data_IF_315458386309
#
_entry.id   IF_315458386309
#
_cell.length_a   1.000
_cell.length_b   1.000
_cell.length_c   1.000
_cell.angle_alpha   90.00
_cell.angle_beta   90.00
_cell.angle_gamma   90.00
#
_symmetry.space_group_name_H-M   'P 1'
#
loop_
_entity.id
_entity.type
_entity.pdbx_description
1 polymer ?
#
# COMPACT_ATOMS: atom_id res chain seq x y z
N UNK A 1 -9.14 -18.08 27.61
CA UNK A 1 -9.88 -16.82 28.95
C UNK A 1 -9.96 -15.48 27.57
N UNK A 2 -11.01 -15.32 28.01
CA UNK A 2 -11.67 -13.93 26.92
C UNK A 2 -10.57 -12.75 27.54
N UNK A 3 -9.96 -12.36 26.35
CA UNK A 3 -9.08 -11.18 26.61
C UNK A 3 -10.15 -9.81 26.85
N UNK A 4 -10.07 -8.84 27.65
CA UNK A 4 -11.02 -7.67 27.43
C UNK A 4 -10.55 -7.04 26.00
N UNK A 5 -11.97 -5.98 25.44
CA UNK A 5 -11.88 -5.78 24.43
C UNK A 5 -11.03 -4.60 24.16
N UNK A 6 -10.83 -4.34 25.27
CA UNK A 6 -9.79 -2.64 24.84
C UNK A 6 -8.73 -3.89 24.87
N UNK A 7 -8.25 -4.11 25.80
CA UNK A 7 -6.85 -5.28 25.43
C UNK A 7 -6.57 -5.47 23.82
N UNK A 8 -7.89 -6.55 23.24
CA UNK A 8 -7.60 -6.51 21.56
C UNK A 8 -7.23 -5.38 20.75
N UNK A 9 -7.89 -4.40 21.54
CA UNK A 9 -8.29 -2.81 20.69
C UNK A 9 -6.22 -2.47 20.58
N UNK A 10 -5.77 -2.01 21.42
CA UNK A 10 -4.65 -1.63 21.75
C UNK A 10 -3.32 -2.77 21.20
N UNK A 11 -4.05 -3.90 21.23
CA UNK A 11 -2.80 -4.97 20.51
C UNK A 11 -2.71 -4.71 18.82
N UNK A 12 -4.18 -4.65 18.36
CA UNK A 12 -4.58 -4.77 16.97
C UNK A 12 -3.60 -2.88 16.44
N UNK A 13 -3.72 -1.97 17.33
CA UNK A 13 -2.65 -0.77 17.23
C UNK A 13 -1.40 -0.83 16.52
N UNK A 14 -1.11 -1.92 18.03
CA UNK A 14 0.45 -2.04 17.89
C UNK A 14 0.80 -2.66 16.55
N UNK A 15 0.22 -3.78 16.45
CA UNK A 15 0.66 -4.92 15.33
C UNK A 15 0.23 -3.66 13.83
N UNK A 16 -0.78 -2.77 13.92
CA UNK A 16 -0.46 -1.90 12.77
C UNK A 16 0.70 -1.20 12.70
N UNK A 17 1.26 -0.19 13.60
CA UNK A 17 2.44 0.63 13.87
C UNK A 17 3.68 -0.58 13.36
N UNK A 18 3.87 -1.56 13.73
CA UNK A 18 5.37 -2.52 13.20
C UNK A 18 5.10 -3.15 11.94
N UNK A 19 3.23 -2.71 11.32
CA UNK A 19 3.25 -3.30 9.54
C UNK A 19 4.00 -2.00 8.96
N UNK A 20 3.43 -0.53 10.15
CA UNK A 20 4.37 0.44 9.17
C UNK A 20 5.46 0.80 8.88
N UNK A 21 6.32 -0.10 10.51
CA UNK A 21 7.43 0.06 10.49
C UNK A 21 8.15 -1.12 9.27
N UNK A 22 7.36 -1.70 9.23
CA UNK A 22 7.50 -3.06 7.97
C UNK A 22 7.86 -2.51 6.17
N UNK A 23 6.74 -1.11 6.20
CA UNK A 23 6.72 -0.74 5.24
C UNK A 23 8.04 0.05 5.24
N UNK A 24 8.29 0.91 5.78
CA UNK A 24 9.30 1.72 5.96
C UNK A 24 10.66 1.01 5.78
N UNK A 25 10.81 -0.27 6.17
CA UNK A 25 12.09 -1.43 5.45
C UNK A 25 11.98 -1.64 4.14
N UNK A 26 10.47 -1.80 4.24
CA UNK A 26 10.87 -1.94 2.16
C UNK A 26 11.15 -1.21 1.29
N UNK A 27 10.68 0.28 1.63
CA UNK A 27 11.76 1.19 0.69
C UNK A 27 12.87 1.36 0.64
N UNK A 28 13.61 0.32 1.40
CA UNK A 28 15.02 0.34 0.90
C UNK A 28 15.27 -0.47 -0.11
N UNK A 29 14.49 -1.94 -0.49
CA UNK A 29 14.14 -3.15 -1.60
C UNK A 29 13.45 -2.00 -3.16
N UNK A 30 14.51 -2.71 -4.15
CA UNK A 30 13.67 -2.65 -5.36
C UNK A 30 12.21 -2.84 -5.68
N UNK A 31 11.60 -1.89 -5.86
CA UNK A 31 10.10 -2.07 -6.47
C UNK A 31 9.53 -2.82 -8.06
N UNK A 32 9.58 -3.91 -7.85
CA UNK A 32 8.58 -4.65 -9.22
C UNK A 32 6.86 -4.85 -9.35
N UNK A 33 7.15 -3.68 -10.46
CA UNK A 33 5.32 -3.33 -10.61
C UNK A 33 4.80 -4.41 -11.69
N UNK A 34 4.14 -4.78 -11.79
CA UNK A 34 3.05 -5.70 -13.23
C UNK A 34 1.86 -4.74 -13.90
N UNK A 35 1.80 -4.64 -14.44
CA UNK A 35 0.71 -4.30 -15.24
C UNK A 35 -0.31 -4.68 -16.21
N UNK A 36 -1.30 -4.97 -16.60
CA UNK A 36 -2.32 -5.83 -17.61
C UNK A 36 -3.21 -5.32 -18.16
N UNK A 37 -3.60 -4.66 -19.18
CA UNK A 37 -4.23 -3.88 -19.66
C UNK A 37 -5.03 -4.60 -21.05
N UNK A 38 -6.28 -4.06 -20.95
CA UNK A 38 -7.11 -4.32 -22.98
C UNK A 38 -7.58 -3.79 -22.90
N UNK A 39 -7.84 -3.23 -24.58
CA UNK A 39 -9.31 -1.92 -25.04
C UNK A 39 -9.41 -2.56 -26.22
N UNK A 40 -10.75 -2.05 -26.38
CA UNK A 40 -11.38 -2.17 -27.72
C UNK A 40 -11.48 -1.19 -28.07
N UNK A 41 -11.66 -0.84 -29.36
CA UNK A 41 -12.22 0.71 -29.86
C UNK A 41 -12.43 0.13 -31.35
N UNK A 42 -13.83 0.78 -31.96
CA UNK A 42 -14.10 0.84 -32.96
C UNK A 42 -13.88 2.25 -34.25
N UNK A 43 -13.49 1.84 -35.25
CA UNK A 43 -13.07 3.51 -35.81
C UNK A 43 -13.90 3.51 -37.02
N UNK A 44 -14.76 4.27 -37.66
CA UNK A 44 -15.51 4.27 -38.75
C UNK A 44 -14.81 5.62 -39.14
N UNK A 45 -14.10 5.02 -40.77
CA UNK A 45 -13.55 6.45 -41.38
C UNK A 45 -14.12 6.47 -42.99
N UNK A 46 -15.17 7.34 -43.00
CA UNK A 46 -16.17 7.87 -43.95
C UNK A 46 -15.22 9.05 -45.06
N UNK A 47 -14.97 8.58 -46.02
CA UNK A 47 -14.41 9.63 -46.88
C UNK A 47 -15.13 10.39 -48.01
N UNK A 48 -16.07 11.52 -47.79
CA UNK A 48 -17.30 11.57 -48.57
C UNK A 48 -16.81 12.26 -50.05
N UNK A 49 -15.65 12.41 -50.16
CA UNK A 49 -14.91 12.48 -52.02
C UNK A 49 -14.34 11.13 -52.56
N UNK A 50 -14.29 10.22 -51.56
CA UNK A 50 -13.27 9.18 -51.73
C UNK A 50 -14.01 7.95 -51.25
N UNK A 51 -15.03 7.44 -51.82
CA UNK A 51 -16.04 6.50 -50.83
C UNK A 51 -15.40 5.14 -50.88
N UNK A 52 -14.46 4.44 -51.69
CA UNK A 52 -13.81 3.48 -51.62
C UNK A 52 -12.47 3.70 -50.64
N UNK A 53 -12.30 4.22 -50.54
CA UNK A 53 -11.16 4.86 -49.25
C UNK A 53 -11.61 4.43 -47.60
N UNK A 54 -13.46 4.45 -47.71
CA UNK A 54 -14.56 4.65 -46.23
C UNK A 54 -14.46 3.37 -46.01
N UNK A 55 -13.88 2.65 -45.01
CA UNK A 55 -14.30 1.46 -44.23
C UNK A 55 -14.16 1.76 -42.70
N UNK A 56 -13.91 0.53 -42.09
CA UNK A 56 -14.70 0.09 -40.27
C UNK A 56 -13.57 -0.21 -40.34
N UNK A 57 -13.21 -0.37 -39.13
CA UNK A 57 -12.11 -1.33 -38.41
C UNK A 57 -12.47 -1.48 -36.65
N UNK A 58 -11.89 -2.71 -36.74
CA UNK A 58 -12.56 -3.51 -34.99
C UNK A 58 -11.03 -3.49 -34.37
N UNK A 59 -10.43 -2.45 -33.35
CA UNK A 59 -8.76 -2.61 -32.73
C UNK A 59 -8.93 -3.93 -31.64
N UNK A 60 -8.39 -4.70 -31.05
CA UNK A 60 -8.51 -5.25 -29.77
C UNK A 60 -7.13 -5.11 -29.74
N UNK A 61 -6.73 -4.57 -28.10
CA UNK A 61 -5.37 -4.30 -27.62
C UNK A 61 -5.61 -5.26 -26.86
N UNK A 62 -4.48 -5.75 -25.79
CA UNK A 62 -3.78 -6.60 -25.11
C UNK A 62 -2.61 -6.06 -24.88
N UNK A 63 -2.17 -5.33 -23.55
CA UNK A 63 -0.70 -5.45 -23.20
C UNK A 63 -0.35 -6.05 -21.99
N UNK A 64 0.57 -6.02 -21.43
CA UNK A 64 0.95 -6.73 -20.07
C UNK A 64 2.43 -5.81 -20.17
N UNK A 65 3.04 -5.36 -18.96
CA UNK A 65 4.23 -4.76 -19.34
C UNK A 65 4.83 -4.85 -16.82
N UNK A 66 6.08 -5.15 -17.07
CA UNK A 66 6.77 -5.06 -15.86
C UNK A 66 7.38 -3.52 -15.97
N UNK A 67 7.49 -3.09 -14.37
CA UNK A 67 8.69 -1.98 -14.38
C UNK A 67 9.49 -2.47 -13.18
N UNK A 68 10.38 -2.16 -12.90
CA UNK A 68 11.53 -2.47 -12.22
C UNK A 68 12.00 -0.71 -11.79
N UNK A 69 11.84 -0.23 -10.50
CA UNK A 69 12.29 0.96 -9.76
C UNK A 69 13.05 1.02 -8.51
N UNK A 70 13.98 1.49 -8.59
CA UNK A 70 14.76 1.45 -7.12
C UNK A 70 15.57 2.81 -6.75
N UNK A 71 15.50 3.25 -5.43
CA UNK A 71 16.00 4.46 -5.29
C UNK A 71 17.70 4.67 -4.67
N UNK A 72 18.49 4.49 -5.52
CA UNK A 72 19.77 4.16 -4.75
C UNK A 72 20.04 4.97 -3.43
N UNK A 73 19.99 6.37 -4.03
CA UNK A 73 19.95 7.51 -2.89
C UNK A 73 18.89 8.54 -2.66
N UNK A 74 18.61 8.88 -1.59
CA UNK A 74 17.81 9.42 -1.17
C UNK A 74 17.79 10.86 0.13
N UNK A 75 19.28 10.85 -0.01
CA UNK A 75 19.43 12.36 1.50
C UNK A 75 18.92 11.64 2.59
N UNK A 76 18.92 10.43 2.89
CA UNK A 76 18.10 9.96 4.31
C UNK A 76 16.88 9.95 4.76
N UNK A 77 16.10 10.31 3.43
CA UNK A 77 14.62 10.63 3.47
C UNK A 77 13.35 9.53 4.25
N UNK A 78 14.34 8.26 3.42
CA UNK A 78 13.63 6.34 4.11
C UNK A 78 14.09 6.14 5.43
N UNK A 79 15.30 6.76 5.77
CA UNK A 79 15.46 6.75 7.37
C UNK A 79 15.34 7.93 8.16
N UNK A 80 14.65 9.03 7.95
CA UNK A 80 13.94 9.48 9.10
C UNK A 80 12.57 8.91 8.55
N UNK A 81 11.72 9.02 7.71
CA UNK A 81 10.62 7.94 8.01
C UNK A 81 10.96 7.04 8.58
N UNK A 82 11.68 5.64 8.32
CA UNK A 82 11.71 4.56 9.56
C UNK A 82 12.12 4.60 10.52
N UNK A 83 12.32 5.97 11.19
CA UNK A 83 12.74 6.10 12.23
C UNK A 83 11.45 6.43 13.08
N UNK A 84 10.52 8.09 12.48
CA UNK A 84 9.16 8.10 12.67
C UNK A 84 8.38 7.30 13.03
N UNK A 85 8.47 6.24 12.01
CA UNK A 85 7.28 5.01 12.19
C UNK A 85 7.71 3.93 13.61
N UNK A 86 9.17 3.67 14.10
CA UNK A 86 9.55 3.24 14.58
C UNK A 86 9.29 4.07 16.57
N UNK A 87 9.37 5.28 16.31
CA UNK A 87 8.94 6.24 17.37
C UNK A 87 7.54 5.61 17.41
N UNK A 88 6.41 5.77 16.66
CA UNK A 88 4.93 5.81 16.92
C UNK A 88 5.29 4.23 17.21
N UNK A 89 5.64 3.48 16.70
CA UNK A 89 5.58 1.98 17.04
C UNK A 89 5.77 1.86 18.97
N UNK A 90 7.01 2.75 19.42
CA UNK A 90 7.38 2.95 20.96
C UNK A 90 5.91 2.93 21.72
N UNK A 91 5.47 4.46 21.24
CA UNK A 91 4.42 4.88 22.04
C UNK A 91 2.97 4.15 21.95
N UNK A 92 2.60 3.68 21.20
CA UNK A 92 1.70 2.48 20.55
C UNK A 92 1.92 1.31 21.93
N UNK A 93 3.11 0.96 21.77
CA UNK A 93 3.60 -0.48 22.86
C UNK A 93 3.14 0.34 24.19
N UNK A 94 4.17 1.74 24.25
CA UNK A 94 3.71 2.14 25.69
C UNK A 94 2.18 2.22 26.57
N UNK A 95 1.06 2.83 25.35
CA UNK A 95 -0.57 3.07 25.43
C UNK A 95 -0.76 1.40 25.61
N UNK A 96 0.05 0.33 25.18
CA UNK A 96 -0.87 -0.76 25.25
C UNK A 96 -0.15 -1.41 26.80
N UNK A 97 0.82 -0.79 27.12
CA UNK A 97 1.29 -1.59 28.30
C UNK A 97 0.72 -0.33 29.48
N UNK A 98 0.32 0.57 29.57
CA UNK A 98 -0.40 1.29 30.71
C UNK A 98 -2.14 0.77 30.75
N UNK A 99 -2.80 0.20 29.13
CA UNK A 99 -3.93 -0.46 29.11
C UNK A 99 -4.20 -1.64 30.03
N UNK A 100 -2.81 -2.36 29.96
CA UNK A 100 -2.99 -3.30 30.63
C UNK A 100 -2.83 -3.49 32.09
N UNK A 101 -1.54 -2.37 32.50
CA UNK A 101 -1.66 -2.10 33.98
C UNK A 101 -2.87 -1.52 34.31
N UNK A 102 -3.88 -0.82 33.66
CA UNK A 102 -4.84 -0.23 34.28
C UNK A 102 -6.17 -1.57 34.75
N UNK A 103 -5.95 -2.45 33.49
CA UNK A 103 -6.79 -3.58 33.36
C UNK A 103 -6.54 -4.57 34.68
N UNK A 104 -5.86 -4.95 35.01
CA UNK A 104 -5.09 -5.57 36.09
C UNK A 104 -5.34 -4.99 36.92
N UNK A 105 -5.12 -3.51 37.57
CA UNK A 105 -5.32 -2.85 38.57
C UNK A 105 -7.00 -3.04 39.13
N UNK A 106 -7.68 -2.86 38.24
CA UNK A 106 -8.87 -2.81 38.05
C UNK A 106 -9.22 -4.37 38.61
N UNK A 107 -8.85 -5.52 37.49
CA UNK A 107 -9.34 -6.97 38.12
C UNK A 107 -8.87 -7.56 39.48
N UNK A 108 -7.84 -6.73 40.03
CA UNK A 108 -7.46 -6.83 41.79
C UNK A 108 -8.04 -5.95 42.72
N UNK A 109 -9.46 -5.45 42.41
CA UNK A 109 -10.44 -4.95 43.30
C UNK A 109 -11.41 -6.08 43.87
#
# INVERSE_FOLDING_TARGET
RPTPPQTRLAWANAKAQAAQVGIGKSAYLPRLDGRLDASRGYSDMDYRDAPYLSGDGHRHRRGASLQLSWVLFDFGRRSAALRNAQQLLLAANASQDATLQQTLALAAQ
#
